data_IF_965010899652
#
_entry.id   IF_965010899652
#
_cell.length_a   1.000
_cell.length_b   1.000
_cell.length_c   1.000
_cell.angle_alpha   90.00
_cell.angle_beta   90.00
_cell.angle_gamma   90.00
#
_symmetry.space_group_name_H-M   'P 1'
#
loop_
_entity.id
_entity.type
_entity.pdbx_description
1 polymer ?
#
# COMPACT_ATOMS: atom_id res chain seq x y z
N UNK A 1 7.38 25.37 -23.07
CA UNK A 1 5.83 24.49 -22.82
C UNK A 1 5.87 24.00 -21.39
N UNK A 2 5.09 24.80 -20.52
CA UNK A 2 5.34 24.40 -18.84
C UNK A 2 4.47 23.17 -18.01
N UNK A 3 4.61 21.92 -18.62
CA UNK A 3 3.55 20.90 -18.17
C UNK A 3 4.63 20.63 -16.78
N UNK A 4 3.75 19.75 -16.20
CA UNK A 4 3.76 18.94 -14.91
C UNK A 4 3.81 17.29 -15.31
N UNK A 5 4.89 16.53 -15.05
CA UNK A 5 5.64 15.51 -15.72
C UNK A 5 5.27 14.58 -14.41
N UNK A 6 4.74 13.11 -14.06
CA UNK A 6 4.83 12.91 -13.10
C UNK A 6 5.49 11.25 -13.07
N UNK A 7 6.57 11.70 -12.59
CA UNK A 7 7.58 9.73 -12.55
C UNK A 7 6.84 8.80 -12.23
N UNK A 8 6.19 8.00 -12.18
CA UNK A 8 6.20 7.20 -11.12
C UNK A 8 6.77 5.57 -11.03
N UNK A 9 6.93 5.73 -9.42
CA UNK A 9 7.34 4.36 -8.84
C UNK A 9 9.14 4.18 -9.53
N UNK A 10 9.35 5.53 -9.31
CA UNK A 10 11.37 5.19 -9.86
C UNK A 10 12.41 4.83 -8.94
N UNK A 11 11.80 3.86 -7.91
CA UNK A 11 12.40 3.06 -7.24
C UNK A 11 12.50 1.75 -7.66
N UNK A 12 12.04 1.78 -8.85
CA UNK A 12 12.02 0.44 -9.65
C UNK A 12 12.79 0.48 -11.02
N UNK A 13 13.46 1.55 -11.10
CA UNK A 13 13.99 1.78 -12.48
C UNK A 13 15.61 0.57 -12.38
N UNK A 14 16.00 0.26 -13.06
CA UNK A 14 16.78 -1.38 -13.06
C UNK A 14 16.66 -2.30 -13.36
N UNK A 15 15.68 -2.72 -12.96
CA UNK A 15 15.48 -4.34 -12.71
C UNK A 15 15.61 -5.20 -14.34
N UNK A 16 15.76 -4.36 -14.91
CA UNK A 16 15.34 -4.69 -16.58
C UNK A 16 16.65 -4.76 -17.38
N UNK A 17 17.02 -5.90 -17.91
CA UNK A 17 18.50 -5.87 -18.82
C UNK A 17 18.82 -4.92 -19.80
N UNK A 18 17.72 -4.14 -20.30
CA UNK A 18 18.02 -3.02 -21.44
C UNK A 18 18.72 -1.85 -21.71
N UNK A 19 19.64 -1.41 -20.61
CA UNK A 19 20.62 -0.22 -20.82
C UNK A 19 20.64 -0.34 -19.20
N UNK A 20 21.05 1.06 -19.04
CA UNK A 20 20.71 2.22 -17.83
C UNK A 20 19.82 3.69 -18.04
N UNK A 21 17.93 3.11 -17.74
CA UNK A 21 17.83 4.33 -18.08
C UNK A 21 17.67 5.26 -17.26
N UNK A 22 18.63 4.85 -15.88
CA UNK A 22 18.80 5.93 -15.04
C UNK A 22 19.61 7.13 -15.46
N UNK A 23 20.70 6.65 -16.45
CA UNK A 23 21.33 7.82 -17.25
C UNK A 23 20.48 8.79 -18.25
N UNK A 24 19.48 8.78 -18.39
CA UNK A 24 18.89 9.07 -19.57
C UNK A 24 17.56 10.03 -18.35
N UNK A 25 17.14 9.78 -17.33
CA UNK A 25 16.52 10.58 -16.37
C UNK A 25 17.88 11.62 -15.91
N UNK A 26 18.71 11.22 -15.73
CA UNK A 26 19.82 12.21 -14.94
C UNK A 26 19.50 13.36 -15.84
N UNK A 27 20.01 12.97 -17.41
CA UNK A 27 20.24 13.98 -18.12
C UNK A 27 18.98 14.77 -18.21
N UNK A 28 17.56 14.52 -18.22
CA UNK A 28 16.62 15.20 -18.10
C UNK A 28 16.36 16.01 -16.77
N UNK A 29 16.53 15.49 -15.60
CA UNK A 29 16.56 15.76 -14.05
C UNK A 29 17.36 17.26 -13.63
N UNK A 30 18.73 16.83 -14.84
CA UNK A 30 19.67 18.33 -14.22
C UNK A 30 19.01 18.82 -15.15
N UNK A 31 18.67 20.15 -14.36
CA UNK A 31 18.70 21.63 -14.52
C UNK A 31 19.94 22.34 -15.65
N UNK A 32 21.05 21.97 -15.67
CA UNK A 32 22.37 22.57 -16.48
C UNK A 32 22.03 21.30 -17.55
N UNK A 33 21.56 20.38 -17.61
CA UNK A 33 21.32 19.72 -19.18
C UNK A 33 20.37 20.11 -19.55
N UNK A 34 18.79 19.53 -18.80
CA UNK A 34 17.60 19.66 -19.20
C UNK A 34 17.24 20.72 -20.65
N UNK A 35 18.02 21.69 -20.68
CA UNK A 35 17.46 22.97 -21.66
C UNK A 35 17.92 22.35 -23.63
N UNK A 36 18.68 21.33 -22.87
CA UNK A 36 18.94 20.78 -24.76
C UNK A 36 19.20 19.44 -25.01
N UNK A 37 18.32 18.62 -24.20
CA UNK A 37 17.49 17.41 -23.96
C UNK A 37 17.55 16.61 -25.05
N UNK A 38 18.31 15.68 -25.67
CA UNK A 38 18.59 15.26 -27.36
C UNK A 38 17.58 13.98 -27.40
N UNK A 39 16.67 13.83 -27.40
CA UNK A 39 15.81 12.22 -27.60
C UNK A 39 16.37 11.67 -28.94
N UNK A 40 16.79 10.37 -29.12
CA UNK A 40 17.52 9.51 -29.79
C UNK A 40 16.52 9.64 -31.01
N UNK A 41 15.24 9.49 -30.85
CA UNK A 41 14.18 8.87 -32.11
C UNK A 41 14.12 10.43 -33.00
N UNK A 42 14.12 11.21 -32.47
CA UNK A 42 13.61 13.06 -32.73
C UNK A 42 14.71 13.31 -33.38
N UNK A 43 16.53 13.49 -32.65
CA UNK A 43 17.48 14.08 -33.03
C UNK A 43 17.45 15.76 -33.04
N UNK A 44 16.28 16.60 -32.32
CA UNK A 44 16.27 17.89 -32.17
C UNK A 44 16.43 17.97 -30.81
N UNK A 45 16.91 19.07 -30.30
CA UNK A 45 17.20 19.47 -28.72
C UNK A 45 15.44 19.89 -28.48
N UNK A 46 14.92 19.59 -27.17
CA UNK A 46 13.66 19.76 -26.35
C UNK A 46 14.49 20.44 -25.20
N UNK A 47 13.96 21.81 -25.27
CA UNK A 47 13.99 22.42 -23.73
C UNK A 47 13.26 22.06 -22.45
N UNK A 48 13.11 21.45 -21.90
CA UNK A 48 12.63 20.59 -20.59
C UNK A 48 13.03 21.82 -19.16
N UNK A 49 13.89 23.08 -19.29
CA UNK A 49 14.22 23.55 -18.50
C UNK A 49 12.85 24.53 -17.66
N UNK A 50 11.51 24.36 -18.52
CA UNK A 50 10.20 25.49 -17.43
C UNK A 50 9.39 23.62 -17.25
N UNK A 51 9.70 22.57 -17.44
CA UNK A 51 9.17 21.04 -16.66
C UNK A 51 8.71 21.32 -15.28
N UNK A 52 8.02 20.95 -14.84
CA UNK A 52 8.54 20.64 -13.51
C UNK A 52 8.17 19.05 -13.36
N UNK A 53 9.00 18.42 -12.89
CA UNK A 53 9.10 16.95 -12.71
C UNK A 53 8.73 16.76 -11.11
N UNK A 54 7.70 15.60 -10.78
CA UNK A 54 7.25 15.07 -9.65
C UNK A 54 7.34 13.70 -9.53
N UNK A 55 8.10 13.35 -9.06
CA UNK A 55 8.82 11.41 -8.83
C UNK A 55 8.25 10.95 -7.72
N UNK A 56 7.65 9.62 -7.66
CA UNK A 56 7.09 9.43 -6.38
C UNK A 56 7.90 7.64 -6.36
N UNK A 57 8.23 7.35 -5.10
CA UNK A 57 9.08 5.63 -4.58
C UNK A 57 8.22 5.46 -3.59
N UNK A 58 8.35 4.13 -3.47
CA UNK A 58 7.60 3.69 -1.80
C UNK A 58 9.04 3.07 -1.10
N UNK A 59 10.35 2.98 -1.50
CA UNK A 59 11.73 3.49 -0.86
C UNK A 59 12.74 4.41 -1.54
N UNK A 60 13.21 4.81 -0.94
CA UNK A 60 14.44 5.67 -1.06
C UNK A 60 15.59 4.65 -1.43
N UNK A 61 15.94 3.41 -0.83
CA UNK A 61 17.20 2.75 -1.00
C UNK A 61 17.61 1.93 -2.01
N UNK A 62 16.05 2.02 -2.92
CA UNK A 62 17.03 1.60 -4.38
C UNK A 62 16.72 2.54 -5.41
N UNK A 63 16.70 3.86 -5.12
CA UNK A 63 16.60 5.16 -6.01
C UNK A 63 18.51 5.16 -5.96
N UNK A 64 19.54 5.36 -7.38
CA UNK A 64 20.60 6.05 -7.46
C UNK A 64 21.07 6.89 -6.85
N UNK A 65 22.10 7.25 -5.93
CA UNK A 65 22.07 8.18 -5.53
C UNK A 65 22.37 9.41 -6.12
N UNK A 66 23.13 9.58 -7.46
CA UNK A 66 22.99 10.28 -8.43
C UNK A 66 21.90 11.19 -8.27
N UNK A 67 20.18 10.54 -8.93
CA UNK A 67 19.10 11.09 -8.60
C UNK A 67 18.64 11.62 -7.47
N UNK A 68 19.03 10.79 -6.39
CA UNK A 68 18.58 11.46 -4.87
C UNK A 68 19.14 13.01 -4.65
N UNK A 69 20.51 13.36 -4.93
CA UNK A 69 20.98 14.30 -4.77
C UNK A 69 20.27 15.70 -5.98
N UNK A 70 19.62 15.36 -6.66
CA UNK A 70 19.38 16.76 -7.68
C UNK A 70 17.99 16.55 -7.29
N UNK A 71 16.86 15.77 -6.56
CA UNK A 71 15.90 15.94 -5.79
C UNK A 71 15.47 16.49 -4.79
N UNK A 72 14.88 17.12 -4.63
CA UNK A 72 13.88 17.84 -2.60
C UNK A 72 12.79 15.98 -2.69
N UNK A 73 13.30 15.69 -1.71
CA UNK A 73 12.92 14.51 -0.75
C UNK A 73 11.58 14.86 0.27
N UNK A 74 10.27 14.50 -0.42
CA UNK A 74 9.25 14.85 0.63
C UNK A 74 8.56 13.43 0.88
N UNK A 75 8.98 13.49 2.52
CA UNK A 75 8.12 11.94 2.95
C UNK A 75 7.00 12.22 3.50
N UNK A 76 5.72 11.74 2.77
CA UNK A 76 4.31 11.21 2.97
C UNK A 76 3.94 10.03 3.61
N UNK A 77 3.85 10.39 5.02
CA UNK A 77 3.27 9.52 6.20
C UNK A 77 1.92 8.10 6.37
N UNK A 78 2.39 7.44 6.23
CA UNK A 78 0.63 6.88 6.50
C UNK A 78 -0.35 7.68 7.33
N UNK A 79 -1.45 7.11 7.79
CA UNK A 79 -2.69 7.81 7.75
C UNK A 79 -3.07 6.96 9.57
N UNK A 80 -3.18 7.47 10.36
CA UNK A 80 -4.20 7.14 11.64
C UNK A 80 -5.06 6.63 11.32
N UNK A 81 -6.13 5.61 12.11
CA UNK A 81 -7.29 5.44 12.10
C UNK A 81 -8.22 6.33 12.23
N UNK A 82 -8.33 7.16 12.86
CA UNK A 82 -9.37 9.05 12.72
C UNK A 82 -9.02 9.44 11.41
N UNK A 83 -7.94 9.36 11.01
CA UNK A 83 -7.30 10.01 9.54
C UNK A 83 -7.87 9.61 9.08
N UNK A 84 -8.32 8.23 8.29
CA UNK A 84 -8.74 7.38 7.44
C UNK A 84 -10.27 7.36 7.49
N UNK A 85 -10.98 7.24 8.61
CA UNK A 85 -12.24 7.12 8.85
C UNK A 85 -12.48 9.06 8.22
N UNK A 86 -11.75 9.90 8.48
CA UNK A 86 -12.05 11.45 7.91
C UNK A 86 -12.04 11.49 6.46
N UNK A 87 -11.19 10.75 5.83
CA UNK A 87 -10.70 10.53 4.83
C UNK A 87 -11.32 9.51 3.67
N UNK A 88 -12.01 8.82 4.40
CA UNK A 88 -13.04 8.07 4.20
C UNK A 88 -15.02 8.90 3.55
N UNK A 89 -15.29 9.66 5.09
CA UNK A 89 -16.34 10.42 4.67
C UNK A 89 -16.56 11.74 3.78
N UNK A 90 -14.96 11.92 3.94
CA UNK A 90 -15.03 13.70 3.15
C UNK A 90 -14.79 13.40 1.99
N UNK A 91 -13.87 11.82 1.40
CA UNK A 91 -13.54 12.02 -0.19
C UNK A 91 -13.94 10.24 -0.70
N UNK A 92 -13.56 9.79 0.27
CA UNK A 92 -13.62 8.02 -0.76
C UNK A 92 -15.21 7.64 -0.69
N UNK A 93 -15.95 8.24 0.35
CA UNK A 93 -17.82 7.50 -0.09
C UNK A 93 -18.34 8.63 -1.25
N UNK A 94 -17.53 10.18 -1.15
CA UNK A 94 -18.62 11.04 -1.91
C UNK A 94 -18.33 10.30 -3.60
N UNK A 95 -16.83 10.43 -3.87
CA UNK A 95 -16.31 10.18 -4.66
C UNK A 95 -16.92 8.66 -5.33
N UNK A 96 -17.54 7.22 -4.62
CA UNK A 96 -17.36 5.87 -5.30
C UNK A 96 -18.80 6.49 -5.20
N UNK A 97 -20.24 7.20 -4.50
CA UNK A 97 -21.06 7.53 -4.62
C UNK A 97 -21.44 7.80 -6.06
N UNK A 98 -20.81 8.92 -6.81
CA UNK A 98 -20.41 9.66 -7.99
C UNK A 98 -20.26 8.74 -8.96
N UNK A 99 -19.46 7.72 -8.64
CA UNK A 99 -18.66 6.90 -9.91
C UNK A 99 -19.78 6.05 -9.65
N UNK A 100 -20.54 5.42 -8.93
CA UNK A 100 -21.47 4.56 -8.91
C UNK A 100 -22.72 4.24 -9.46
N UNK A 101 -23.02 6.04 -9.74
CA UNK A 101 -24.31 6.80 -9.95
C UNK A 101 -25.51 6.52 -8.94
N UNK A 102 -25.12 6.46 -7.47
CA UNK A 102 -25.75 6.06 -5.96
C UNK A 102 -25.65 7.49 -5.47
N UNK A 103 -26.18 8.57 -5.74
CA UNK A 103 -26.15 9.75 -5.07
C UNK A 103 -26.60 9.99 -3.99
N UNK A 104 -25.98 10.28 -3.24
CA UNK A 104 -26.09 10.38 -1.30
C UNK A 104 -27.36 10.04 -0.51
N UNK A 105 -28.32 9.80 -1.06
CA UNK A 105 -29.29 9.42 -0.85
C UNK A 105 -30.36 8.12 -0.61
N UNK A 106 -29.25 7.04 -1.01
CA UNK A 106 -29.57 5.63 -1.58
C UNK A 106 -28.58 4.50 -0.75
N UNK A 107 -27.61 5.06 -0.16
CA UNK A 107 -26.57 4.42 0.76
C UNK A 107 -25.75 5.30 1.77
N UNK A 108 -26.35 4.47 3.08
CA UNK A 108 -25.55 5.50 3.73
C UNK A 108 -24.85 4.56 4.75
N UNK A 109 -23.49 4.43 5.21
CA UNK A 109 -22.71 3.86 6.30
C UNK A 109 -22.92 5.03 7.23
N UNK A 110 -23.14 3.67 8.66
CA UNK A 110 -23.05 4.80 10.25
C UNK A 110 -21.56 4.61 10.48
N UNK A 111 -21.26 5.28 11.03
CA UNK A 111 -20.21 6.18 11.77
C UNK A 111 -19.35 4.36 12.31
N UNK A 112 -20.13 3.74 13.28
CA UNK A 112 -19.79 2.63 13.95
C UNK A 112 -19.33 1.33 12.64
N UNK A 113 -19.75 1.29 11.91
CA UNK A 113 -19.66 0.63 10.86
C UNK A 113 -18.47 0.82 9.70
N UNK A 114 -18.19 1.88 9.87
CA UNK A 114 -17.04 2.70 9.31
C UNK A 114 -15.83 2.41 9.82
N UNK A 115 -15.83 2.69 11.12
CA UNK A 115 -14.60 2.26 12.13
C UNK A 115 -14.37 0.30 12.17
N UNK A 116 -15.35 0.28 12.03
CA UNK A 116 -15.06 -1.08 12.14
C UNK A 116 -14.36 -1.73 10.61
N UNK A 117 -14.54 -1.15 9.45
CA UNK A 117 -14.53 -1.44 8.18
C UNK A 117 -12.85 -1.24 8.06
N UNK A 118 -12.67 0.19 9.01
CA UNK A 118 -10.94 0.81 8.73
C UNK A 118 -10.05 -0.08 9.44
N UNK A 119 -10.94 -0.59 11.10
CA UNK A 119 -9.95 -1.61 11.54
C UNK A 119 -9.42 -3.17 11.31
N UNK A 120 -10.79 -3.52 10.54
CA UNK A 120 -11.11 -4.71 10.75
C UNK A 120 -9.95 -5.30 8.72
N UNK A 121 -10.70 -4.46 7.75
CA UNK A 121 -10.72 -4.38 6.62
C UNK A 121 -9.20 -3.64 6.01
N UNK A 122 -8.86 -2.62 6.74
CA UNK A 122 -8.00 -1.71 5.88
C UNK A 122 -6.60 -1.44 6.76
N UNK A 123 -6.05 -2.41 7.35
CA UNK A 123 -4.31 -2.89 7.92
C UNK A 123 -3.21 -2.51 7.50
N UNK A 124 -3.30 -0.97 6.44
CA UNK A 124 -2.52 -0.54 5.23
C UNK A 124 -1.76 0.76 5.99
N UNK A 125 -0.84 1.45 5.62
CA UNK A 125 -0.04 2.64 6.05
C UNK A 125 -1.04 4.30 5.36
N UNK A 126 -1.35 3.10 4.20
CA UNK A 126 -2.55 3.88 3.23
C UNK A 126 -3.62 3.67 2.99
N UNK A 127 -4.68 4.55 2.21
CA UNK A 127 -6.49 3.80 1.73
C UNK A 127 -6.66 3.07 0.92
N UNK A 128 -6.00 2.32 0.29
CA UNK A 128 -6.50 1.65 -1.35
C UNK A 128 -7.11 0.81 -0.75
N UNK A 129 -7.10 -0.52 0.52
CA UNK A 129 -7.51 -1.37 0.81
C UNK A 129 -9.04 -0.85 1.18
N UNK A 130 -8.85 0.41 1.86
CA UNK A 130 -10.14 1.05 2.24
C UNK A 130 -11.44 1.18 1.08
N UNK A 131 -10.82 1.84 -0.10
CA UNK A 131 -10.97 2.12 -0.92
C UNK A 131 -11.77 1.55 -1.66
N UNK A 132 -11.39 0.44 -1.85
CA UNK A 132 -11.82 -1.24 -2.47
C UNK A 132 -12.65 -1.72 -1.86
N UNK A 133 -13.02 -1.36 -0.34
CA UNK A 133 -14.26 -1.85 0.53
C UNK A 133 -15.16 -1.08 0.20
N UNK A 134 -15.11 0.43 0.05
CA UNK A 134 -16.04 1.27 -0.05
C UNK A 134 -16.67 1.00 -1.30
N UNK A 135 -15.79 0.74 -2.33
CA UNK A 135 -16.12 0.70 -3.71
C UNK A 135 -17.18 -0.82 -3.97
N UNK A 136 -16.76 -1.81 -3.53
CA UNK A 136 -17.30 -2.84 -3.13
C UNK A 136 -18.47 -3.14 -2.15
N UNK A 137 -18.67 -2.43 -1.50
CA UNK A 137 -19.69 -2.05 -0.89
C UNK A 137 -21.24 -1.55 -1.44
N UNK A 138 -20.78 -0.10 -2.12
CA UNK A 138 -21.17 0.56 -3.23
C UNK A 138 -22.17 -0.27 -4.40
N UNK A 139 -21.23 -0.77 -4.83
CA UNK A 139 -21.68 -1.95 -6.15
C UNK A 139 -22.40 -3.02 -5.84
N UNK A 140 -22.53 -3.49 -4.34
CA UNK A 140 -23.55 -4.21 -3.88
C UNK A 140 -24.59 -4.18 -3.53
N UNK A 141 -24.54 -2.52 -2.82
CA UNK A 141 -25.67 -1.66 -2.88
C UNK A 141 -26.61 -1.38 -4.08
N UNK A 142 -25.57 -0.91 -4.52
CA UNK A 142 -26.61 -0.82 -6.49
C UNK A 142 -26.94 -2.29 -6.63
N UNK A 143 -26.46 -3.10 -6.50
CA UNK A 143 -26.85 -4.54 -7.10
C UNK A 143 -28.67 -4.79 -6.77
N UNK A 144 -28.52 -4.67 -4.93
CA UNK A 144 -29.78 -4.97 -4.43
C UNK A 144 -31.26 -3.53 -4.65
N UNK A 145 -30.87 -2.47 -5.25
CA UNK A 145 -31.59 -1.25 -5.68
C UNK A 145 -31.94 -1.65 -6.63
N UNK A 146 -31.09 -2.15 -7.59
CA UNK A 146 -31.69 -2.66 -9.45
C UNK A 146 -32.44 -3.26 -9.02
N UNK A 147 -31.96 -4.91 -8.28
CA UNK A 147 -33.18 -5.60 -7.73
C UNK A 147 -34.52 -5.41 -7.79
N UNK A 148 -34.71 -4.30 -6.82
CA UNK A 148 -35.92 -4.18 -6.00
C UNK A 148 -36.09 -5.06 -4.73
N UNK A 149 -34.61 -5.27 -4.22
CA UNK A 149 -34.68 -5.90 -3.08
C UNK A 149 -34.88 -5.08 -1.51
N UNK A 150 -34.30 -3.42 -2.09
CA UNK A 150 -34.09 -2.51 -0.82
C UNK A 150 -34.19 -1.08 -1.92
N UNK A 151 -35.32 -0.39 -1.17
CA UNK A 151 -35.28 1.24 -2.12
C UNK A 151 -33.91 2.02 -1.35
N UNK A 152 -32.91 1.51 -0.12
CA UNK A 152 -32.37 2.15 0.59
C UNK A 152 -31.47 1.35 1.16
N UNK A 153 -30.22 0.95 1.35
CA UNK A 153 -29.46 0.67 1.89
C UNK A 153 -28.62 1.28 2.84
N UNK A 154 -28.62 0.84 4.37
CA UNK A 154 -28.45 1.54 5.62
C UNK A 154 -27.31 0.27 5.91
N UNK A 155 -25.91 0.48 5.71
CA UNK A 155 -24.99 -0.19 6.23
C UNK A 155 -24.12 0.05 7.41
N UNK A 156 -24.51 -1.17 8.65
CA UNK A 156 -24.23 -0.80 10.27
C UNK A 156 -23.23 -2.34 10.60
N UNK A 157 -22.69 -2.22 11.52
CA UNK A 157 -21.90 -3.16 11.85
C UNK A 157 -21.83 -4.73 12.01
N UNK A 158 -23.54 -4.66 12.04
CA UNK A 158 -24.50 -6.27 11.72
C UNK A 158 -24.47 -6.87 10.48
N UNK A 159 -24.23 -6.07 9.58
CA UNK A 159 -24.25 -5.94 8.19
C UNK A 159 -23.82 -5.82 7.05
N UNK A 160 -22.09 -5.47 7.62
CA UNK A 160 -20.93 -5.38 7.06
C UNK A 160 -20.83 -6.22 6.27
N UNK A 161 -20.85 -7.36 6.80
CA UNK A 161 -20.19 -8.75 6.12
C UNK A 161 -21.00 -9.16 5.16
N UNK A 162 -22.04 -8.90 5.38
CA UNK A 162 -23.13 -8.77 3.45
C UNK A 162 -22.19 -8.44 2.39
N UNK A 163 -21.85 -7.25 3.01
CA UNK A 163 -21.29 -6.42 1.82
C UNK A 163 -19.90 -6.16 1.64
N UNK A 164 -19.21 -6.87 2.39
CA UNK A 164 -17.60 -6.25 2.21
C UNK A 164 -17.05 -7.82 2.32
N UNK A 165 -17.95 -8.91 2.44
CA UNK A 165 -17.57 -10.72 2.85
C UNK A 165 -16.76 -10.49 4.49
N UNK A 166 -16.25 -11.65 4.86
CA UNK A 166 -15.83 -11.80 6.19
C UNK A 166 -14.50 -10.96 6.45
N UNK A 167 -14.33 -10.05 7.31
CA UNK A 167 -12.69 -9.68 8.33
C UNK A 167 -11.58 -10.28 7.86
N UNK A 168 -10.67 -9.67 7.04
CA UNK A 168 -9.51 -10.67 6.24
C UNK A 168 -8.44 -10.79 7.64
N UNK A 169 -8.35 -9.96 8.83
CA UNK A 169 -7.93 -9.93 9.87
C UNK A 169 -9.08 -10.12 11.24
N UNK A 170 -8.81 -10.85 11.81
CA UNK A 170 -9.63 -10.87 13.09
C UNK A 170 -9.01 -10.68 14.79
N UNK A 171 -8.16 -10.71 14.41
CA UNK A 171 -7.06 -10.21 16.10
C UNK A 171 -6.13 -9.03 15.42
N UNK A 172 -5.58 -8.46 16.24
CA UNK A 172 -4.43 -7.63 16.53
C UNK A 172 -3.43 -8.60 17.31
N UNK A 173 -3.80 -9.29 18.13
CA UNK A 173 -3.36 -10.28 19.06
C UNK A 173 -3.57 -11.64 18.72
N UNK A 174 -2.19 -11.97 18.68
CA UNK A 174 -1.99 -13.16 18.34
C UNK A 174 -2.18 -14.33 19.80
N UNK A 175 -1.93 -13.71 20.98
CA UNK A 175 -2.15 -14.14 22.29
C UNK A 175 -2.91 -13.49 22.80
N UNK A 176 -3.98 -13.19 24.07
CA UNK A 176 -5.12 -12.73 25.04
C UNK A 176 -3.67 -12.45 26.31
N UNK A 177 -3.07 -13.33 26.57
CA UNK A 177 -1.84 -13.45 27.35
C UNK A 177 -0.38 -13.65 26.83
N UNK A 178 0.71 -12.63 27.15
CA UNK A 178 1.80 -13.03 26.50
C UNK A 178 2.39 -14.91 27.53
N UNK A 179 2.86 -15.61 26.23
CA UNK A 179 3.49 -17.01 26.87
C UNK A 179 4.57 -16.75 27.11
N UNK A 180 5.21 -17.74 28.28
CA UNK A 180 6.75 -17.55 28.10
C UNK A 180 7.53 -17.75 27.22
N UNK A 181 8.74 -16.96 26.84
CA UNK A 181 9.46 -17.14 25.56
C UNK A 181 9.11 -16.84 24.54
N UNK A 182 7.70 -15.82 24.28
CA UNK A 182 7.09 -14.73 23.47
C UNK A 182 7.33 -13.67 23.91
N UNK A 183 7.77 -12.74 22.87
CA UNK A 183 8.06 -10.92 23.35
C UNK A 183 7.38 -10.32 22.05
N UNK A 184 6.69 -9.14 22.51
CA UNK A 184 6.23 -8.51 21.34
C UNK A 184 7.14 -7.10 21.17
N UNK A 185 7.46 -6.99 20.06
CA UNK A 185 8.50 -6.12 19.44
C UNK A 185 7.97 -5.18 17.91
N UNK A 186 8.52 -3.95 18.06
CA UNK A 186 8.14 -3.52 16.54
C UNK A 186 9.35 -3.15 15.41
N UNK A 187 8.69 -3.50 14.22
CA UNK A 187 9.42 -3.77 13.50
C UNK A 187 9.28 -2.43 12.09
N UNK A 188 10.20 -1.93 11.38
CA UNK A 188 9.97 -1.03 9.88
C UNK A 188 10.06 -2.14 9.21
N UNK A 189 9.02 -1.72 8.28
CA UNK A 189 9.11 -2.76 6.91
C UNK A 189 8.97 -1.95 5.77
N UNK A 190 8.78 -2.06 4.44
CA UNK A 190 8.78 -1.66 3.16
C UNK A 190 7.60 -0.70 3.09
N UNK A 191 6.37 -1.16 3.87
CA UNK A 191 5.06 -0.95 3.97
C UNK A 191 4.82 -0.14 5.08
N UNK A 192 5.90 0.11 6.04
CA UNK A 192 5.37 0.98 7.08
C UNK A 192 5.68 0.42 8.76
N UNK A 193 5.19 0.49 9.74
CA UNK A 193 5.46 -0.13 10.81
C UNK A 193 4.76 -1.22 11.09
N UNK A 194 5.33 -2.15 11.94
CA UNK A 194 4.31 -3.69 12.43
C UNK A 194 4.66 -3.90 13.54
N UNK A 195 3.66 -4.90 13.96
CA UNK A 195 4.44 -5.71 15.27
C UNK A 195 4.42 -6.70 14.91
N UNK A 196 5.93 -7.29 15.82
CA UNK A 196 6.29 -8.84 15.23
C UNK A 196 6.00 -9.19 16.89
N UNK A 197 5.64 -10.69 16.95
CA UNK A 197 6.06 -11.41 17.77
C UNK A 197 7.54 -12.78 17.66
N UNK A 198 8.40 -12.27 18.96
CA UNK A 198 9.54 -13.16 18.84
C UNK A 198 9.11 -14.59 19.93
N UNK A 199 10.10 -15.78 18.99
CA UNK A 199 9.50 -16.99 19.82
C UNK A 199 11.23 -17.33 20.40
N UNK A 200 11.01 -17.85 21.34
CA UNK A 200 12.05 -18.59 21.81
C UNK A 200 11.97 -19.98 22.50
N UNK A 201 12.28 -21.07 22.02
CA UNK A 201 12.33 -22.44 22.86
C UNK A 201 13.25 -22.67 23.14
N UNK A 202 13.59 -23.20 24.44
CA UNK A 202 14.48 -23.73 25.00
C UNK A 202 14.50 -25.22 24.37
N UNK A 203 15.86 -25.68 24.08
CA UNK A 203 15.66 -26.80 23.79
C UNK A 203 16.78 -27.35 24.47
N UNK A 204 16.61 -28.85 24.94
CA UNK A 204 17.90 -29.72 25.52
C UNK A 204 18.81 -30.26 24.73
N UNK A 205 20.24 -30.36 25.17
CA UNK A 205 21.05 -30.60 24.59
C UNK A 205 21.16 -32.45 24.27
N UNK A 206 20.23 -33.18 24.26
CA UNK A 206 20.31 -34.40 24.14
C UNK A 206 19.35 -34.90 22.31
N UNK A 207 18.83 -33.50 22.47
CA UNK A 207 17.82 -33.36 20.97
C UNK A 207 19.01 -33.16 19.61
N UNK A 208 20.38 -32.49 20.10
CA UNK A 208 20.79 -32.38 19.22
C UNK A 208 21.55 -33.61 18.26
N UNK A 209 21.59 -34.69 18.99
CA UNK A 209 22.33 -35.76 18.82
C UNK A 209 21.49 -36.27 17.82
N UNK A 210 20.26 -36.67 17.55
CA UNK A 210 19.12 -37.26 16.84
C UNK A 210 19.09 -36.97 15.81
N UNK A 211 19.97 -35.56 15.82
CA UNK A 211 19.02 -34.85 14.24
C UNK A 211 20.57 -34.89 13.63
N UNK A 212 21.67 -35.01 14.23
CA UNK A 212 22.40 -35.34 12.71
C UNK A 212 22.28 -36.93 12.06
N UNK A 213 22.75 -36.50 10.23
CA UNK A 213 22.67 -37.48 9.96
C UNK A 213 23.71 -38.54 10.22
N UNK A 214 23.31 -39.92 10.39
CA UNK A 214 24.48 -41.06 10.61
C UNK A 214 24.91 -40.56 9.42
N UNK A 215 26.55 -40.50 9.33
CA UNK A 215 27.67 -40.92 8.97
C UNK A 215 27.80 -42.11 8.55
N UNK A 216 27.36 -42.74 7.51
CA UNK A 216 28.29 -44.32 7.76
C UNK A 216 28.30 -45.33 7.78
N UNK A 217 26.99 -45.98 7.80
CA UNK A 217 27.02 -47.76 7.47
C UNK A 217 26.63 -47.95 6.25
N UNK A 218 28.26 -48.45 5.51
CA UNK A 218 28.10 -49.05 4.33
C UNK A 218 28.70 -50.42 5.13
N UNK A 219 27.96 -51.33 4.67
CA UNK A 219 28.24 -52.52 4.42
C UNK A 219 26.95 -53.96 4.34
N UNK A 220 27.19 -54.64 3.45
CA UNK A 220 27.72 -54.98 2.08
C UNK A 220 26.82 -55.62 1.21
#
# INVERSE_FOLDING_TARGET
MNPLIVLDEIDKLGRDFRGDPSSALLEVLDPSQNSFFRDHYIDVPLDLSRVLFVCTANSQDTIPGPLLDRMELIRIAGYIQEEKVSIAQQYLIPKTAEATGLKDSRVSIQPAALDVLVRDYAREAGVRSLSKCIEKLFRRAALSIVKKEADEVVVTEENLTKFVDQPPWSSTRLFEKTQPGVIMGLAWTATGGAVIFVEAVGRSAAEEESSKPRKGELRP
#
